data_IF_712464107627
#
_entry.id   IF_712464107627
#
_cell.length_a   1.000
_cell.length_b   1.000
_cell.length_c   1.000
_cell.angle_alpha   90.00
_cell.angle_beta   90.00
_cell.angle_gamma   90.00
#
_symmetry.space_group_name_H-M   'P 1'
#
loop_
_entity.id
_entity.type
_entity.pdbx_description
1 polymer ?
#
# COMPACT_ATOMS: atom_id res chain seq x y z
N UNK A 1 54.19 -25.43 -28.59
CA UNK A 1 53.58 -26.94 -28.45
C UNK A 1 52.35 -26.80 -28.56
N UNK A 2 51.19 -27.14 -30.11
CA UNK A 2 50.17 -27.12 -30.60
C UNK A 2 49.61 -27.88 -29.63
N UNK A 3 48.09 -28.02 -29.16
CA UNK A 3 47.27 -28.81 -29.64
C UNK A 3 45.75 -28.67 -29.74
N UNK A 4 45.05 -29.07 -30.67
CA UNK A 4 44.05 -28.94 -31.49
C UNK A 4 43.20 -29.44 -30.85
N UNK A 5 41.55 -29.06 -31.28
CA UNK A 5 40.82 -29.99 -31.51
C UNK A 5 40.04 -31.06 -30.69
N UNK A 6 38.97 -30.18 -30.33
CA UNK A 6 37.55 -31.14 -30.89
C UNK A 6 36.19 -31.08 -30.36
N UNK A 7 35.07 -30.58 -31.12
CA UNK A 7 33.75 -30.45 -31.28
C UNK A 7 33.15 -32.00 -30.97
N UNK A 8 31.84 -31.76 -30.03
CA UNK A 8 31.01 -32.61 -29.98
C UNK A 8 29.66 -32.35 -29.84
N UNK A 9 28.33 -32.05 -31.04
CA UNK A 9 27.47 -31.87 -30.53
C UNK A 9 26.55 -33.42 -29.57
N UNK A 10 25.58 -33.06 -28.93
CA UNK A 10 25.07 -34.24 -28.68
C UNK A 10 23.56 -33.38 -27.89
N UNK A 11 22.73 -33.26 -29.05
CA UNK A 11 21.11 -33.19 -29.18
C UNK A 11 20.54 -34.25 -27.84
N UNK A 12 19.67 -33.34 -27.43
CA UNK A 12 18.90 -34.51 -26.33
C UNK A 12 17.16 -33.38 -26.17
N UNK A 13 16.53 -34.55 -26.97
CA UNK A 13 14.82 -34.05 -27.10
C UNK A 13 14.51 -34.55 -25.32
N UNK A 14 14.24 -33.23 -25.10
CA UNK A 14 13.27 -33.77 -23.46
C UNK A 14 11.49 -33.86 -23.65
N UNK A 15 11.68 -34.37 -23.48
CA UNK A 15 9.67 -35.15 -23.45
C UNK A 15 8.84 -34.24 -22.69
N UNK A 16 7.61 -33.58 -23.26
CA UNK A 16 6.95 -33.11 -22.56
C UNK A 16 6.00 -33.55 -21.33
N UNK A 17 6.14 -33.92 -20.28
CA UNK A 17 5.42 -34.62 -19.53
C UNK A 17 4.04 -33.58 -19.13
N UNK A 18 3.14 -33.90 -19.40
CA UNK A 18 1.95 -32.95 -19.07
C UNK A 18 1.54 -33.41 -17.84
N UNK A 19 1.68 -32.58 -16.56
CA UNK A 19 0.95 -32.89 -15.02
C UNK A 19 -0.27 -32.60 -15.04
N UNK A 20 -1.72 -33.60 -14.63
CA UNK A 20 -2.71 -33.53 -14.56
C UNK A 20 -3.14 -32.05 -13.71
N UNK A 21 -4.04 -31.62 -14.04
CA UNK A 21 -4.95 -30.16 -13.66
C UNK A 21 -5.39 -30.37 -11.76
N UNK A 22 -4.80 -30.69 -10.93
CA UNK A 22 -4.98 -30.83 -9.43
C UNK A 22 -5.16 -29.65 -8.62
N UNK A 23 -4.82 -28.16 -8.97
CA UNK A 23 -4.96 -27.31 -8.04
C UNK A 23 -6.21 -26.63 -8.04
N UNK A 24 -7.24 -26.72 -8.99
CA UNK A 24 -8.45 -25.94 -8.91
C UNK A 24 -9.18 -26.96 -8.19
N UNK A 25 -8.87 -28.23 -8.03
CA UNK A 25 -9.78 -29.02 -7.04
C UNK A 25 -9.57 -28.44 -5.28
N UNK A 26 -8.26 -28.41 -5.44
CA UNK A 26 -7.62 -27.27 -3.96
C UNK A 26 -8.58 -26.81 -3.41
N UNK A 27 -8.55 -25.38 -4.48
CA UNK A 27 -8.84 -24.11 -4.39
C UNK A 27 -10.61 -24.22 -3.86
N UNK A 28 -11.60 -25.22 -4.57
CA UNK A 28 -12.77 -25.83 -4.46
C UNK A 28 -13.32 -26.58 -2.72
N UNK A 29 -12.07 -27.13 -2.38
CA UNK A 29 -12.45 -27.76 -0.93
C UNK A 29 -11.73 -26.54 0.19
N UNK A 30 -11.03 -25.53 -0.50
CA UNK A 30 -11.06 -24.41 0.42
C UNK A 30 -11.90 -23.77 0.83
N UNK A 31 -13.21 -22.98 -0.52
CA UNK A 31 -14.13 -22.82 -0.68
C UNK A 31 -14.98 -23.13 0.40
N UNK A 32 -14.91 -23.97 1.03
CA UNK A 32 -16.27 -25.23 1.40
C UNK A 32 -15.19 -24.57 2.98
N UNK A 33 -14.45 -24.78 3.57
CA UNK A 33 -14.13 -24.40 4.61
C UNK A 33 -14.03 -23.09 5.05
N UNK A 34 -13.25 -22.08 4.35
CA UNK A 34 -13.95 -20.84 4.46
C UNK A 34 -15.14 -20.26 4.75
N UNK A 35 -16.15 -21.10 3.91
CA UNK A 35 -17.75 -20.72 4.24
C UNK A 35 -18.56 -21.92 5.15
N UNK A 36 -17.69 -22.40 5.89
CA UNK A 36 -17.99 -23.07 7.25
C UNK A 36 -17.55 -22.54 8.55
N UNK A 37 -16.78 -21.47 8.44
CA UNK A 37 -16.13 -20.36 9.32
C UNK A 37 -16.90 -19.39 9.76
N UNK A 38 -17.83 -19.24 8.53
CA UNK A 38 -18.05 -17.52 8.90
C UNK A 38 -19.12 -17.49 9.44
N UNK A 39 -19.97 -17.42 10.38
CA UNK A 39 -20.93 -17.21 11.23
C UNK A 39 -21.95 -15.90 10.71
N UNK A 40 -22.16 -16.53 9.50
CA UNK A 40 -23.03 -15.44 8.34
C UNK A 40 -24.52 -15.68 8.36
N UNK A 41 -25.35 -15.04 9.17
CA UNK A 41 -27.21 -15.68 8.64
C UNK A 41 -27.38 -15.88 7.22
N UNK A 42 -26.73 -16.05 6.07
CA UNK A 42 -26.94 -16.08 5.15
C UNK A 42 -27.48 -17.42 4.71
N UNK A 43 -28.91 -17.66 4.60
CA UNK A 43 -29.70 -18.91 3.83
C UNK A 43 -28.87 -19.66 2.89
N UNK A 44 -27.67 -20.58 3.67
CA UNK A 44 -27.21 -21.60 2.44
C UNK A 44 -28.07 -22.09 1.41
N UNK A 45 -29.20 -22.50 1.62
CA UNK A 45 -30.31 -22.91 0.69
C UNK A 45 -31.06 -21.60 -0.09
N UNK A 46 -30.10 -20.54 -0.30
CA UNK A 46 -30.98 -19.43 -1.10
C UNK A 46 -30.92 -19.39 -2.65
N UNK A 47 -31.78 -19.76 -3.83
CA UNK A 47 -31.66 -20.41 -4.75
C UNK A 47 -30.76 -19.56 -5.63
N UNK A 48 -30.73 -18.46 -5.31
CA UNK A 48 -29.29 -17.22 -5.81
C UNK A 48 -28.34 -17.54 -5.25
N UNK A 49 -27.97 -17.96 -4.05
CA UNK A 49 -26.39 -18.82 -3.76
C UNK A 49 -25.98 -20.11 -4.72
N UNK A 50 -27.10 -21.03 -4.56
CA UNK A 50 -27.19 -22.24 -5.72
C UNK A 50 -26.62 -21.68 -6.82
N UNK A 51 -27.48 -20.68 -7.42
CA UNK A 51 -27.38 -20.58 -8.67
C UNK A 51 -25.66 -19.41 -9.25
N UNK A 52 -25.70 -18.68 -7.95
CA UNK A 52 -24.16 -18.28 -8.30
C UNK A 52 -23.03 -19.15 -8.20
N UNK A 53 -23.74 -20.01 -7.36
CA UNK A 53 -22.27 -21.09 -7.35
C UNK A 53 -22.44 -22.49 -8.38
N UNK A 54 -23.00 -22.35 -9.23
CA UNK A 54 -23.59 -23.03 -10.17
C UNK A 54 -23.10 -22.45 -11.21
N UNK A 55 -23.16 -21.07 -11.56
CA UNK A 55 -22.61 -20.78 -12.62
C UNK A 55 -21.55 -20.21 -12.81
N UNK A 56 -20.18 -20.35 -11.33
CA UNK A 56 -19.29 -20.12 -11.15
C UNK A 56 -18.59 -21.33 -11.09
N UNK A 57 -19.29 -22.87 -10.67
CA UNK A 57 -18.65 -24.72 -11.15
C UNK A 57 -18.42 -24.67 -12.60
N UNK A 58 -19.55 -23.72 -13.17
CA UNK A 58 -19.55 -24.45 -14.69
C UNK A 58 -19.26 -23.39 -15.56
N UNK A 59 -18.62 -22.16 -14.98
CA UNK A 59 -17.28 -22.07 -16.10
C UNK A 59 -16.02 -22.97 -16.22
N UNK A 60 -16.31 -23.58 -16.92
CA UNK A 60 -15.50 -25.12 -17.84
C UNK A 60 -14.04 -24.33 -18.20
N UNK A 61 -12.89 -25.29 -17.61
CA UNK A 61 -11.54 -25.20 -17.65
C UNK A 61 -11.11 -25.13 -19.01
N UNK A 62 -12.19 -25.29 -20.26
CA UNK A 62 -11.97 -24.84 -21.46
C UNK A 62 -12.37 -23.00 -21.87
N UNK A 63 -13.00 -22.47 -20.88
CA UNK A 63 -13.32 -20.82 -20.90
C UNK A 63 -11.91 -20.39 -20.34
N UNK A 64 -11.53 -21.28 -19.39
CA UNK A 64 -10.18 -20.50 -18.55
C UNK A 64 -9.02 -20.44 -19.88
N UNK A 65 -9.07 -21.53 -20.77
CA UNK A 65 -8.31 -21.92 -21.33
C UNK A 65 -8.00 -21.22 -22.67
N UNK A 66 -9.54 -20.53 -22.96
CA UNK A 66 -9.47 -19.59 -23.86
C UNK A 66 -9.25 -18.37 -23.29
N UNK A 67 -8.96 -17.74 -22.05
CA UNK A 67 -8.46 -16.62 -21.66
C UNK A 67 -6.92 -16.28 -21.39
N UNK A 68 -5.84 -17.74 -21.34
CA UNK A 68 -4.95 -17.61 -21.69
C UNK A 68 -4.11 -18.21 -22.75
N UNK A 69 -4.94 -18.17 -24.07
CA UNK A 69 -4.40 -18.42 -24.97
C UNK A 69 -3.80 -18.00 -26.11
N UNK A 70 -3.98 -16.38 -26.19
CA UNK A 70 -3.61 -15.49 -26.94
C UNK A 70 -2.25 -14.64 -26.72
N UNK A 71 -0.83 -15.26 -26.78
CA UNK A 71 0.23 -14.10 -26.43
C UNK A 71 1.38 -15.14 -26.86
N UNK A 72 1.27 -15.45 -28.32
CA UNK A 72 2.47 -15.89 -29.28
C UNK A 72 2.68 -15.01 -30.23
N UNK A 73 3.94 -14.44 -30.63
CA UNK A 73 3.89 -12.99 -31.35
C UNK A 73 4.24 -13.73 -32.99
N UNK A 74 4.21 -11.80 -33.99
CA UNK A 74 4.40 -12.76 -34.95
C UNK A 74 4.30 -10.84 -36.02
N UNK A 75 5.62 -10.67 -36.34
CA UNK A 75 5.83 -8.88 -36.26
C UNK A 75 5.13 -8.53 -37.95
N UNK A 76 4.83 -7.01 -37.87
CA UNK A 76 4.93 -6.15 -39.22
C UNK A 76 3.96 -6.52 -40.15
N UNK A 77 3.13 -5.58 -40.50
CA UNK A 77 3.08 -4.67 -41.68
C UNK A 77 1.74 -3.55 -41.48
N UNK A 78 1.88 -2.46 -42.13
CA UNK A 78 1.08 -1.89 -42.55
C UNK A 78 -0.01 -2.14 -43.52
N UNK A 79 -1.11 -1.76 -43.62
CA UNK A 79 -2.23 -1.45 -44.41
C UNK A 79 -3.77 -1.16 -44.09
N UNK A 80 -4.47 0.33 -44.35
CA UNK A 80 -5.44 0.48 -44.18
C UNK A 80 -6.54 -0.36 -43.59
N UNK A 81 -7.09 -0.08 -42.51
CA UNK A 81 -8.67 -0.51 -42.22
C UNK A 81 -9.34 0.20 -41.41
N UNK A 82 -10.47 0.06 -42.73
CA UNK A 82 -11.93 0.66 -42.41
C UNK A 82 -12.65 0.57 -40.96
N UNK A 83 -13.25 1.49 -40.47
CA UNK A 83 -13.67 1.04 -39.10
C UNK A 83 -14.85 -0.02 -39.00
N UNK A 84 -14.42 -1.29 -38.31
CA UNK A 84 -15.70 -2.20 -37.92
C UNK A 84 -15.45 -0.94 -36.06
N UNK A 85 -17.08 -0.85 -35.98
CA UNK A 85 -16.99 -1.10 -34.37
C UNK A 85 -16.91 -2.09 -33.88
N UNK A 86 -15.43 -2.50 -33.57
CA UNK A 86 -15.85 -3.71 -32.44
C UNK A 86 -16.71 -3.99 -32.08
N UNK A 87 -17.83 -4.92 -32.01
CA UNK A 87 -18.61 -5.05 -31.01
C UNK A 87 -18.61 -6.12 -30.12
N UNK A 88 -18.17 -4.83 -28.99
CA UNK A 88 -17.25 -5.27 -27.40
C UNK A 88 -18.06 -6.47 -26.94
N UNK A 89 -17.08 -7.75 -27.10
CA UNK A 89 -17.41 -9.02 -26.65
C UNK A 89 -16.53 -8.23 -24.92
N UNK A 90 -17.85 -8.46 -24.36
CA UNK A 90 -17.44 -8.63 -23.05
C UNK A 90 -17.12 -9.48 -22.53
N UNK A 91 -16.34 -10.04 -22.11
CA UNK A 91 -16.20 -11.26 -21.67
C UNK A 91 -17.01 -11.86 -20.58
N UNK A 92 -17.06 -13.19 -21.16
CA UNK A 92 -17.96 -14.33 -20.30
C UNK A 92 -18.44 -13.87 -18.50
N UNK A 93 -17.32 -14.00 -18.12
CA UNK A 93 -17.39 -13.31 -16.73
C UNK A 93 -17.87 -11.80 -16.77
N UNK A 94 -17.57 -10.97 -17.01
CA UNK A 94 -18.77 -9.28 -17.03
C UNK A 94 -19.33 -9.27 -17.43
N UNK A 95 -20.69 -10.26 -18.27
CA UNK A 95 -22.19 -10.35 -18.63
C UNK A 95 -22.62 -10.85 -17.03
N UNK A 96 -21.72 -12.05 -16.66
CA UNK A 96 -21.92 -12.73 -15.53
C UNK A 96 -22.07 -11.48 -14.04
N UNK A 97 -20.88 -10.96 -13.99
CA UNK A 97 -21.13 -9.74 -12.74
C UNK A 97 -22.05 -8.51 -13.18
N UNK A 98 -22.32 -8.73 -14.58
CA UNK A 98 -23.66 -7.60 -15.01
C UNK A 98 -24.56 -7.96 -14.86
N UNK A 99 -25.05 -8.92 -14.74
CA UNK A 99 -26.46 -9.88 -14.04
C UNK A 99 -26.65 -9.76 -13.07
N UNK A 100 -25.58 -10.61 -12.10
CA UNK A 100 -25.80 -10.26 -10.73
C UNK A 100 -25.28 -9.32 -10.20
N UNK A 101 -24.72 -8.24 -10.42
CA UNK A 101 -24.98 -6.94 -9.48
C UNK A 101 -26.55 -6.63 -9.69
N UNK A 102 -26.98 -6.71 -11.21
CA UNK A 102 -28.22 -6.15 -11.42
C UNK A 102 -29.04 -6.71 -10.50
N UNK A 103 -29.25 -7.79 -10.32
CA UNK A 103 -30.46 -8.47 -9.90
C UNK A 103 -30.24 -8.41 -8.33
N UNK A 104 -29.01 -8.05 -7.68
CA UNK A 104 -28.55 -7.89 -6.51
C UNK A 104 -28.36 -6.07 -6.09
N UNK A 105 -28.24 -5.21 -6.90
CA UNK A 105 -28.27 -3.90 -6.70
C UNK A 105 -29.58 -3.15 -6.01
N UNK A 106 -29.22 -2.55 -4.59
CA UNK A 106 -30.44 -2.28 -4.15
C UNK A 106 -31.49 -0.93 -4.43
N UNK A 107 -32.29 -1.45 -5.82
CA UNK A 107 -33.43 -0.64 -6.35
C UNK A 107 -33.86 0.13 -5.62
N UNK A 108 -34.42 -1.10 -4.76
CA UNK A 108 -35.65 -0.43 -3.95
C UNK A 108 -35.04 0.19 -2.94
N UNK A 109 -33.93 0.86 -2.32
CA UNK A 109 -33.72 1.50 -1.45
C UNK A 109 -33.20 3.06 -1.91
N UNK A 110 -33.79 3.63 -0.94
CA UNK A 110 -33.57 5.14 -1.13
C UNK A 110 -32.08 5.71 -1.62
N UNK A 111 -32.25 6.82 -2.34
CA UNK A 111 -31.15 7.05 -3.18
C UNK A 111 -29.61 7.65 -2.38
N UNK A 112 -29.69 7.51 -0.83
CA UNK A 112 -28.66 7.85 0.61
C UNK A 112 -28.14 6.42 0.19
N UNK A 113 -28.71 5.17 0.42
CA UNK A 113 -28.45 4.06 0.45
C UNK A 113 -27.62 3.57 -0.61
N UNK A 114 -28.15 3.87 -1.94
CA UNK A 114 -27.64 3.23 -2.92
C UNK A 114 -25.72 4.44 -3.16
N UNK A 115 -25.98 5.37 -2.80
CA UNK A 115 -24.48 6.27 -2.50
C UNK A 115 -23.68 5.64 -1.78
N UNK A 116 -24.37 5.40 -0.81
CA UNK A 116 -23.26 4.40 0.33
C UNK A 116 -22.85 3.34 -0.16
N UNK A 117 -23.60 2.38 -0.73
CA UNK A 117 -23.22 1.67 -1.31
C UNK A 117 -21.97 1.56 -3.01
N UNK A 118 -22.08 2.47 -3.45
CA UNK A 118 -21.19 2.81 -4.35
C UNK A 118 -19.87 3.52 -3.95
N UNK A 119 -20.33 4.23 -2.93
CA UNK A 119 -19.08 4.84 -1.96
C UNK A 119 -18.24 4.02 -1.22
N UNK A 120 -18.67 2.07 -0.86
CA UNK A 120 -17.92 1.30 -0.22
C UNK A 120 -17.25 1.07 -1.34
N UNK A 121 -17.91 0.52 -3.03
CA UNK A 121 -17.07 0.03 -3.94
C UNK A 121 -16.36 1.06 -4.21
N UNK A 122 -16.28 1.98 -4.37
CA UNK A 122 -15.06 2.75 -4.77
C UNK A 122 -13.91 3.16 -4.01
N UNK A 123 -14.02 2.89 -2.25
CA UNK A 123 -13.24 2.47 -1.13
C UNK A 123 -12.27 1.40 -1.39
N UNK A 124 -13.35 -0.24 -1.59
CA UNK A 124 -13.25 -1.01 -2.10
C UNK A 124 -11.97 -1.39 -3.00
N UNK A 125 -11.99 -1.04 -4.20
CA UNK A 125 -11.47 -0.66 -5.79
C UNK A 125 -10.49 0.39 -5.10
N UNK A 126 -10.40 1.15 -4.80
CA UNK A 126 -9.23 2.29 -4.79
C UNK A 126 -8.18 1.33 -3.53
N UNK A 127 -8.54 0.75 -2.76
CA UNK A 127 -7.95 0.15 -1.47
C UNK A 127 -7.07 -1.48 -2.17
N UNK A 128 -5.60 -1.10 -2.16
CA UNK A 128 -4.40 -1.55 -2.65
C UNK A 128 -4.37 -3.33 -2.14
N UNK A 129 -5.18 -3.29 -0.72
CA UNK A 129 -5.02 -4.23 0.17
C UNK A 129 -6.44 -4.84 0.76
N UNK A 130 -7.20 -5.90 1.08
CA UNK A 130 -8.28 -5.75 1.83
C UNK A 130 -8.40 -4.65 3.16
N UNK A 131 -9.51 -3.81 2.80
CA UNK A 131 -9.81 -2.72 3.77
C UNK A 131 -9.94 -3.30 5.29
N UNK A 132 -9.09 -3.04 6.40
CA UNK A 132 -10.05 -3.12 7.56
C UNK A 132 -11.46 -2.65 8.10
N UNK A 133 -11.70 -3.12 8.78
CA UNK A 133 -13.16 -2.68 8.63
C UNK A 133 -12.94 -2.10 9.63
N UNK A 134 -12.26 -1.60 10.69
CA UNK A 134 -12.09 -0.63 11.68
C UNK A 134 -12.15 1.18 10.68
N UNK A 135 -11.56 0.75 9.49
CA UNK A 135 -11.34 1.95 8.65
C UNK A 135 -12.92 2.29 8.35
N UNK A 136 -13.48 1.35 7.92
CA UNK A 136 -15.16 1.33 7.29
C UNK A 136 -15.92 1.86 8.22
N UNK A 137 -15.84 1.41 9.58
CA UNK A 137 -16.30 1.28 11.15
C UNK A 137 -15.97 2.88 11.14
N UNK A 138 -15.21 3.50 11.05
CA UNK A 138 -14.48 4.72 11.05
C UNK A 138 -15.47 5.97 10.21
N UNK A 139 -15.23 5.30 9.14
CA UNK A 139 -15.92 6.04 8.22
C UNK A 139 -17.78 6.23 8.16
N UNK A 140 -18.33 5.54 8.78
CA UNK A 140 -19.59 5.30 9.01
C UNK A 140 -19.88 4.40 8.04
N UNK A 141 -19.31 3.31 7.28
CA UNK A 141 -19.67 2.85 6.37
C UNK A 141 -19.74 1.22 6.89
N UNK A 142 -19.17 0.81 8.04
CA UNK A 142 -19.74 -0.64 8.35
C UNK A 142 -21.13 -1.20 8.50
N UNK A 143 -22.21 -0.43 9.18
CA UNK A 143 -23.20 -1.02 9.34
C UNK A 143 -23.90 -0.99 7.87
N UNK A 144 -23.81 -0.45 6.45
CA UNK A 144 -23.99 -0.19 5.50
C UNK A 144 -23.29 -1.66 4.51
N UNK A 145 -22.63 -2.30 4.98
CA UNK A 145 -21.88 -3.34 4.47
C UNK A 145 -23.05 -4.35 3.97
N UNK A 146 -23.60 -4.79 4.47
CA UNK A 146 -24.69 -5.70 3.84
C UNK A 146 -25.52 -5.20 2.65
N UNK A 147 -25.37 -4.09 2.27
CA UNK A 147 -25.96 -3.47 0.94
C UNK A 147 -25.19 -3.69 0.05
N UNK A 148 -24.52 -4.27 0.38
CA UNK A 148 -23.53 -4.67 -0.98
C UNK A 148 -23.89 -5.80 -2.15
N UNK A 149 -23.77 -5.66 -3.07
CA UNK A 149 -24.14 -6.65 -4.02
C UNK A 149 -23.87 -7.65 -3.61
N UNK A 150 -24.63 -8.92 -3.32
CA UNK A 150 -24.38 -10.27 -3.22
C UNK A 150 -23.13 -10.32 -1.60
N UNK A 151 -23.77 -9.51 -1.03
CA UNK A 151 -22.57 -9.22 0.50
C UNK A 151 -23.10 -10.53 0.86
N UNK A 152 -22.06 -11.37 1.52
CA UNK A 152 -21.55 -12.95 2.38
C UNK A 152 -21.36 -13.51 1.15
N UNK A 153 -21.31 -13.19 -0.20
CA UNK A 153 -20.97 -14.32 -1.40
C UNK A 153 -19.79 -13.29 -2.15
N UNK A 154 -19.94 -12.29 -2.95
CA UNK A 154 -19.23 -11.48 -3.73
C UNK A 154 -17.84 -10.80 -2.66
N UNK A 155 -18.83 -10.18 -1.81
CA UNK A 155 -17.68 -9.22 -0.24
C UNK A 155 -18.43 -10.22 0.54
N UNK A 156 -17.19 -10.27 1.78
CA UNK A 156 -17.26 -10.52 2.71
C UNK A 156 -16.21 -9.83 3.67
N UNK A 157 -16.47 -10.57 4.95
CA UNK A 157 -15.44 -9.95 6.02
C UNK A 157 -14.30 -11.48 6.58
N UNK A 158 -13.29 -10.79 5.99
CA UNK A 158 -12.29 -12.55 6.87
C UNK A 158 -11.16 -11.93 7.50
N UNK A 159 -10.73 -12.17 8.60
CA UNK A 159 -10.26 -12.25 9.66
C UNK A 159 -9.97 -10.39 9.86
N UNK A 160 -11.09 -9.91 10.00
CA UNK A 160 -11.43 -8.38 10.29
C UNK A 160 -10.93 -7.58 8.97
N UNK A 161 -11.25 -7.98 8.03
CA UNK A 161 -11.03 -7.32 6.62
C UNK A 161 -12.41 -7.48 5.78
N UNK A 162 -12.23 -6.49 4.93
CA UNK A 162 -13.27 -6.56 3.91
C UNK A 162 -12.79 -6.84 2.83
N UNK A 163 -13.31 -7.99 2.15
CA UNK A 163 -12.36 -8.71 0.62
C UNK A 163 -13.67 -9.20 -0.29
N UNK A 164 -13.02 -8.71 -1.49
CA UNK A 164 -13.79 -9.40 -3.02
C UNK A 164 -13.49 -10.89 -2.84
N UNK A 165 -14.46 -11.58 -3.09
CA UNK A 165 -13.93 -12.89 -3.24
C UNK A 165 -13.09 -13.51 -4.27
N UNK A 166 -12.98 -12.53 -5.03
CA UNK A 166 -11.70 -12.45 -6.52
C UNK A 166 -11.53 -10.99 -6.64
N UNK A 167 -10.26 -11.24 -7.14
CA UNK A 167 -9.66 -9.78 -7.89
C UNK A 167 -10.47 -9.43 -9.00
N UNK A 168 -10.89 -10.29 -9.73
CA UNK A 168 -11.74 -10.10 -10.65
C UNK A 168 -12.81 -8.82 -10.80
N UNK A 169 -13.09 -9.25 -10.18
CA UNK A 169 -14.45 -8.54 -9.04
C UNK A 169 -14.01 -6.94 -9.44
N UNK A 170 -13.06 -6.36 -8.64
CA UNK A 170 -12.79 -5.35 -8.77
C UNK A 170 -12.08 -5.09 -9.87
N UNK A 171 -11.15 -5.67 -10.49
CA UNK A 171 -10.77 -5.43 -11.99
C UNK A 171 -11.85 -5.21 -12.55
N UNK A 172 -13.06 -5.82 -12.70
CA UNK A 172 -14.38 -5.41 -13.73
C UNK A 172 -14.81 -4.50 -12.91
N UNK A 173 -15.16 -4.36 -11.77
CA UNK A 173 -15.52 -2.81 -11.22
C UNK A 173 -14.69 -1.26 -11.54
N UNK A 174 -13.26 -1.53 -11.85
CA UNK A 174 -12.23 -0.73 -11.86
C UNK A 174 -12.94 -0.08 -13.91
N UNK A 175 -13.30 -1.18 -14.46
CA UNK A 175 -13.53 -0.83 -15.67
C UNK A 175 -15.10 -0.26 -16.44
N UNK A 176 -14.84 1.13 -16.51
CA UNK A 176 -15.94 1.98 -16.90
C UNK A 176 -17.15 1.35 -17.92
N UNK A 177 -16.13 0.80 -18.97
CA UNK A 177 -16.73 -0.02 -19.77
C UNK A 177 -16.78 -1.54 -19.71
N UNK A 178 -16.70 -2.39 -18.95
CA UNK A 178 -17.56 -3.85 -18.34
C UNK A 178 -18.42 -3.22 -17.63
N UNK A 179 -17.97 -2.55 -16.81
CA UNK A 179 -19.14 -2.38 -15.25
C UNK A 179 -20.68 -1.52 -15.39
N UNK A 180 -20.25 -0.43 -16.67
CA UNK A 180 -21.41 0.30 -17.29
C UNK A 180 -21.38 1.08 -15.76
N UNK A 181 -22.79 1.11 -15.39
CA UNK A 181 -23.52 1.73 -14.23
C UNK A 181 -23.10 1.95 -13.01
N UNK A 182 -22.21 0.30 -12.68
CA UNK A 182 -21.81 -0.27 -11.44
C UNK A 182 -20.01 0.16 -10.78
N UNK A 183 -19.77 0.89 -12.61
CA UNK A 183 -18.61 1.35 -12.42
C UNK A 183 -18.08 1.81 -11.23
N UNK A 184 -17.26 1.95 -10.40
CA UNK A 184 -16.38 2.23 -9.25
C UNK A 184 -15.06 3.23 -9.64
N UNK A 185 -15.45 4.56 -9.36
CA UNK A 185 -14.30 5.18 -9.47
C UNK A 185 -13.07 5.45 -8.47
N UNK A 186 -12.01 4.64 -9.02
CA UNK A 186 -10.76 4.78 -7.90
C UNK A 186 -10.05 5.97 -7.59
N UNK A 187 -10.26 6.74 -8.58
CA UNK A 187 -9.99 8.19 -7.92
C UNK A 187 -10.60 8.73 -6.65
N UNK A 188 -12.06 8.87 -6.78
CA UNK A 188 -13.11 9.03 -5.64
C UNK A 188 -12.52 8.11 -4.88
N UNK A 189 -12.75 6.64 -4.42
CA UNK A 189 -12.23 5.86 -3.65
C UNK A 189 -10.72 6.57 -2.83
N UNK A 190 -9.39 6.64 -3.63
CA UNK A 190 -8.42 7.67 -3.02
C UNK A 190 -8.64 8.67 -2.56
N UNK A 191 -9.45 9.81 -2.83
CA UNK A 191 -9.69 10.59 -2.29
C UNK A 191 -10.34 10.96 -0.74
N UNK A 192 -11.45 10.06 -0.87
CA UNK A 192 -12.03 9.34 0.54
C UNK A 192 -11.45 9.43 1.28
N UNK A 193 -10.09 8.00 1.14
CA UNK A 193 -9.62 7.12 1.90
C UNK A 193 -8.22 8.36 2.31
N UNK A 194 -7.84 9.37 1.21
CA UNK A 194 -6.92 10.06 1.82
C UNK A 194 -6.92 11.23 2.49
N UNK A 195 -8.91 11.99 2.63
CA UNK A 195 -9.43 12.27 3.13
C UNK A 195 -9.35 12.16 4.83
N UNK A 196 -10.12 10.76 5.11
CA UNK A 196 -9.53 10.22 6.03
C UNK A 196 -8.69 10.00 6.97
N UNK A 197 -7.77 9.76 6.23
CA UNK A 197 -6.20 9.44 6.73
C UNK A 197 -5.45 10.88 7.14
N UNK A 198 -5.81 11.83 6.36
CA UNK A 198 -5.61 13.60 6.51
C UNK A 198 -6.66 13.99 8.17
N UNK A 199 -7.51 13.54 8.53
CA UNK A 199 -8.84 13.96 9.41
C UNK A 199 -7.79 13.36 10.46
N UNK A 200 -7.78 11.93 10.08
CA UNK A 200 -7.05 11.04 11.48
C UNK A 200 -6.00 11.32 12.01
N UNK A 201 -5.25 12.17 11.08
CA UNK A 201 -3.56 13.05 11.75
C UNK A 201 -4.18 13.55 13.02
N UNK A 202 -5.50 14.76 12.60
CA UNK A 202 -5.87 15.03 13.84
C UNK A 202 -6.07 14.61 15.34
N UNK A 203 -6.65 13.26 15.37
CA UNK A 203 -6.72 12.24 16.19
C UNK A 203 -5.43 11.53 16.67
N UNK A 204 -4.58 11.19 15.69
CA UNK A 204 -3.45 10.37 16.35
C UNK A 204 -2.52 11.44 17.09
N UNK A 205 -2.72 12.76 16.36
CA UNK A 205 -1.58 13.49 17.41
C UNK A 205 -2.61 13.74 18.70
N UNK A 206 -4.01 14.02 18.46
CA UNK A 206 -4.80 13.82 20.13
C UNK A 206 -4.72 12.73 20.69
N UNK A 207 -4.20 11.64 20.78
CA UNK A 207 -4.23 10.46 21.49
C UNK A 207 -4.50 9.12 21.38
N UNK A 208 -5.57 9.05 20.16
CA UNK A 208 -6.47 7.92 19.60
C UNK A 208 -5.83 6.18 18.66
N UNK A 209 -4.16 6.67 19.41
CA UNK A 209 -3.55 5.57 18.59
C UNK A 209 -2.49 5.34 17.95
N UNK A 210 -2.07 3.77 17.66
CA UNK A 210 -1.26 3.95 16.61
C UNK A 210 -2.08 3.50 15.24
N UNK A 211 -1.65 4.03 14.18
CA UNK A 211 -2.34 3.74 12.38
C UNK A 211 -1.30 1.78 12.50
N UNK A 212 -2.39 0.98 12.33
CA UNK A 212 -2.04 -0.50 12.06
C UNK A 212 -1.39 -0.40 10.73
N UNK A 213 -0.28 -1.54 10.78
CA UNK A 213 0.23 -1.93 9.43
C UNK A 213 -0.57 -1.71 8.29
N UNK A 214 -1.69 -1.69 7.87
CA UNK A 214 -2.34 -0.99 6.73
C UNK A 214 -2.59 0.42 6.74
N UNK A 215 -2.70 1.09 7.81
CA UNK A 215 -2.59 2.60 7.58
C UNK A 215 -1.62 3.21 7.53
N UNK A 216 -0.50 2.72 8.31
CA UNK A 216 0.82 3.52 7.98
C UNK A 216 1.37 3.87 6.50
N UNK A 217 1.23 2.61 5.52
CA UNK A 217 1.53 2.81 4.14
C UNK A 217 0.75 2.67 3.70
N UNK A 218 -0.91 2.58 3.46
CA UNK A 218 -1.97 2.80 3.12
C UNK A 218 -2.48 4.47 2.70
N UNK A 219 -2.06 5.55 3.89
CA UNK A 219 -2.05 6.49 4.19
C UNK A 219 -1.03 7.79 3.37
N UNK A 220 0.33 7.03 3.05
CA UNK A 220 1.57 7.72 1.91
C UNK A 220 0.37 7.58 0.56
N UNK A 221 0.08 6.60 0.34
CA UNK A 221 -0.35 5.71 -0.89
C UNK A 221 -1.62 6.55 -1.23
N UNK A 222 -2.62 6.78 -0.77
CA UNK A 222 -3.96 7.01 -0.78
C UNK A 222 -3.50 9.08 -1.10
N UNK A 223 -2.42 9.63 0.18
CA UNK A 223 -2.22 10.49 -0.34
C UNK A 223 -1.84 11.73 -1.45
N UNK A 224 -0.91 10.70 -2.46
CA UNK A 224 -0.27 10.56 -3.53
C UNK A 224 -1.12 10.45 -4.77
N UNK A 225 -1.86 9.67 -4.20
CA UNK A 225 -2.80 9.13 -6.18
C UNK A 225 -3.77 9.91 -6.22
N UNK A 226 -4.31 10.85 -4.80
CA UNK A 226 -5.11 11.91 -5.41
C UNK A 226 -4.46 13.18 -6.64
N UNK A 227 -3.19 13.07 -6.87
CA UNK A 227 -3.10 14.58 -6.70
C UNK A 227 -3.12 15.39 -6.81
N UNK A 228 -4.02 15.75 -5.56
CA UNK A 228 -4.07 17.14 -4.52
C UNK A 228 -2.86 17.73 -4.34
N UNK A 229 -2.71 19.18 -4.76
CA UNK A 229 -1.54 19.37 -4.08
C UNK A 229 -1.61 20.15 -2.12
N UNK A 230 -2.80 20.09 -2.19
CA UNK A 230 -3.19 19.98 -0.93
C UNK A 230 -3.02 18.88 0.17
N UNK A 231 -3.23 17.76 -0.61
CA UNK A 231 -2.92 16.57 0.15
C UNK A 231 -1.73 16.50 0.17
N UNK A 232 -0.94 16.79 -0.69
CA UNK A 232 0.85 16.32 -0.66
C UNK A 232 1.26 17.42 0.66
N UNK A 233 0.86 18.71 0.55
CA UNK A 233 1.07 19.29 2.05
C UNK A 233 0.70 18.55 3.43
N UNK A 234 -0.52 18.14 3.09
CA UNK A 234 -0.51 17.13 4.22
C UNK A 234 0.06 15.90 4.49
N UNK A 235 0.46 15.38 3.20
CA UNK A 235 1.17 14.38 3.39
C UNK A 235 2.52 14.54 4.25
N UNK A 236 3.46 15.65 3.27
CA UNK A 236 5.05 16.29 3.79
C UNK A 236 4.84 16.65 5.51
N UNK A 237 3.90 17.06 6.12
CA UNK A 237 3.35 17.22 7.23
C UNK A 237 3.47 16.21 8.06
N UNK A 238 2.87 14.95 7.56
CA UNK A 238 2.56 13.70 8.03
C UNK A 238 4.34 12.73 8.22
N UNK A 239 4.49 12.90 7.14
CA UNK A 239 6.24 12.77 7.47
C UNK A 239 7.39 13.38 7.72
N UNK A 240 6.69 14.50 8.58
CA UNK A 240 7.33 15.31 9.48
C UNK A 240 6.86 14.87 10.86
N UNK A 241 6.21 14.23 10.91
CA UNK A 241 6.07 14.08 12.31
C UNK A 241 6.83 12.43 12.53
N UNK A 242 7.54 12.69 13.71
CA UNK A 242 8.22 11.52 14.19
C UNK A 242 7.16 10.50 14.84
N UNK A 243 6.69 10.56 15.47
CA UNK A 243 5.70 9.14 15.66
C UNK A 243 5.03 8.27 14.95
N UNK A 244 4.59 8.87 13.48
CA UNK A 244 4.59 8.60 12.00
C UNK A 244 5.76 7.70 11.58
N UNK A 245 6.72 8.41 11.37
CA UNK A 245 7.72 8.05 10.61
C UNK A 245 8.38 6.60 11.72
N UNK A 246 8.69 6.77 12.63
CA UNK A 246 9.10 5.83 14.19
C UNK A 246 7.91 4.73 13.74
N UNK A 247 6.65 4.96 13.29
CA UNK A 247 6.02 3.62 13.08
C UNK A 247 6.39 3.19 11.90
N UNK A 248 6.58 4.29 10.65
CA UNK A 248 6.78 3.17 9.46
C UNK A 248 8.34 2.64 9.92
N UNK A 249 9.12 2.84 9.92
CA UNK A 249 10.07 2.04 10.44
C UNK A 249 9.76 0.53 11.18
N UNK A 250 9.18 0.54 12.46
CA UNK A 250 8.79 -0.18 13.26
C UNK A 250 7.99 -1.56 12.57
N UNK A 251 7.16 -1.00 11.87
CA UNK A 251 6.41 -1.58 10.88
C UNK A 251 7.11 -2.34 9.68
N UNK A 252 8.34 -2.11 9.04
CA UNK A 252 9.16 -2.28 8.03
C UNK A 252 8.42 -1.54 7.06
N UNK A 253 7.58 -0.22 6.85
CA UNK A 253 6.54 -0.02 5.98
C UNK A 253 8.02 1.19 4.78
N UNK A 254 9.24 1.47 5.48
CA UNK A 254 9.97 2.20 4.68
C UNK A 254 10.66 1.57 3.45
N UNK A 255 10.24 0.57 2.79
CA UNK A 255 10.50 0.40 1.10
C UNK A 255 9.62 1.36 0.27
N UNK A 256 8.55 0.51 0.96
CA UNK A 256 7.41 1.06 0.59
C UNK A 256 6.66 2.01 0.34
N UNK A 257 6.99 3.02 1.35
CA UNK A 257 7.04 4.23 1.10
C UNK A 257 7.71 5.30 0.28
N UNK A 258 8.96 4.84 0.33
CA UNK A 258 10.21 5.73 -0.70
C UNK A 258 9.69 4.96 -2.07
N UNK A 259 9.35 3.57 -2.51
CA UNK A 259 9.17 3.41 -3.33
C UNK A 259 7.72 4.35 -3.72
N UNK A 260 6.80 4.36 -3.09
CA UNK A 260 5.42 5.32 -3.39
C UNK A 260 5.89 6.39 -4.06
N UNK A 261 6.35 6.76 -3.25
CA UNK A 261 7.14 8.21 -2.94
C UNK A 261 7.75 8.62 -4.64
N UNK A 262 8.80 7.37 -5.02
CA UNK A 262 9.82 7.58 -6.50
C UNK A 262 8.73 7.37 -7.17
N UNK A 263 7.91 6.56 -7.27
CA UNK A 263 6.91 6.18 -8.59
C UNK A 263 6.02 7.53 -8.57
N UNK A 264 5.62 8.28 -7.71
CA UNK A 264 4.67 9.08 -7.72
C UNK A 264 5.42 10.50 -8.43
N UNK A 265 6.76 10.97 -8.01
CA UNK A 265 7.62 11.38 -8.21
C UNK A 265 8.19 11.59 -10.06
N UNK A 266 8.14 10.06 -10.83
CA UNK A 266 8.35 9.58 -11.86
C UNK A 266 6.92 9.84 -13.03
N UNK A 267 5.91 10.08 -12.37
CA UNK A 267 4.26 10.47 -12.77
C UNK A 267 4.58 12.13 -12.74
N UNK A 268 4.68 12.83 -11.89
CA UNK A 268 4.50 14.17 -11.45
C UNK A 268 5.58 14.32 -10.40
N UNK A 269 6.07 15.74 -10.94
CA UNK A 269 6.93 16.19 -9.76
C UNK A 269 6.24 16.55 -8.49
N UNK A 270 7.18 16.11 -7.63
CA UNK A 270 6.48 16.38 -6.15
C UNK A 270 7.54 17.19 -5.50
N UNK A 271 6.42 18.16 -4.56
CA UNK A 271 7.72 19.23 -3.73
C UNK A 271 8.51 19.08 -3.17
N UNK A 272 9.30 19.83 -3.16
CA UNK A 272 11.06 19.81 -2.65
C UNK A 272 11.21 19.13 -1.10
N UNK A 273 9.81 19.64 -0.70
CA UNK A 273 10.03 18.99 1.08
C UNK A 273 9.62 17.41 0.85
N UNK A 274 9.37 16.91 -0.12
CA UNK A 274 8.92 15.06 -0.04
C UNK A 274 10.09 14.91 -0.52
N UNK A 275 10.81 15.67 -1.73
CA UNK A 275 12.02 15.03 -2.55
C UNK A 275 12.96 15.14 -1.44
N UNK A 276 12.97 16.31 -0.12
CA UNK A 276 14.62 16.10 1.09
C UNK A 276 13.67 14.91 1.80
N UNK A 277 12.36 14.54 1.71
CA UNK A 277 11.93 13.53 2.33
C UNK A 277 12.63 12.12 1.99
N UNK A 278 12.78 12.04 0.55
CA UNK A 278 12.99 10.44 -0.30
C UNK A 278 14.50 10.80 -0.15
N UNK A 279 15.28 11.59 0.50
CA UNK A 279 16.68 11.85 0.42
C UNK A 279 17.23 11.23 1.77
N UNK A 280 16.43 11.99 2.23
CA UNK A 280 16.92 11.72 3.88
C UNK A 280 16.15 9.84 4.36
N UNK A 281 15.22 9.49 3.69
CA UNK A 281 15.00 8.06 3.99
C UNK A 281 15.77 7.54 3.31
N UNK A 282 16.93 6.96 2.30
CA UNK A 282 17.69 6.99 1.57
C UNK A 282 18.79 6.94 2.36
N UNK A 283 19.54 7.90 2.91
CA UNK A 283 20.47 8.47 3.38
C UNK A 283 20.66 7.71 4.94
N UNK A 284 19.19 7.63 5.78
CA UNK A 284 19.28 7.23 7.23
C UNK A 284 18.27 5.73 7.26
N UNK A 285 18.13 5.26 5.70
CA UNK A 285 16.88 3.67 6.30
C UNK A 285 17.40 2.71 6.89
N UNK A 286 19.00 2.62 6.48
CA UNK A 286 19.72 1.07 6.97
C UNK A 286 19.22 1.62 8.57
N UNK A 287 19.88 2.79 9.57
CA UNK A 287 20.25 3.07 11.00
C UNK A 287 18.71 2.84 11.13
N UNK A 288 17.69 3.06 10.72
CA UNK A 288 16.48 3.55 10.95
C UNK A 288 15.48 2.09 11.10
N UNK A 289 15.98 1.21 10.38
CA UNK A 289 15.73 -0.15 10.22
C UNK A 289 16.03 -1.13 11.32
N UNK A 290 17.44 -0.48 12.11
CA UNK A 290 18.41 -1.18 13.20
C UNK A 290 16.86 -0.98 14.09
N UNK A 291 17.40 0.58 14.70
CA UNK A 291 17.11 1.32 15.53
C UNK A 291 15.61 2.60 14.98
N UNK A 292 14.25 1.85 15.02
CA UNK A 292 13.63 2.95 14.81
C UNK A 292 13.27 4.15 15.68
N UNK A 293 13.52 4.09 17.02
CA UNK A 293 13.08 4.92 17.92
C UNK A 293 14.41 6.42 18.15
N UNK A 294 15.56 5.82 17.38
CA UNK A 294 16.84 7.24 16.20
C UNK A 294 15.70 7.95 15.82
N UNK A 295 14.55 8.15 15.22
CA UNK A 295 14.31 8.71 14.31
C UNK A 295 13.94 10.30 14.49
N UNK A 296 13.68 10.56 16.05
CA UNK A 296 13.91 11.77 16.52
C UNK A 296 15.47 12.70 16.73
N UNK A 297 16.28 11.58 16.85
CA UNK A 297 17.07 12.21 16.55
C UNK A 297 18.12 12.43 15.80
N UNK A 298 17.78 11.22 14.47
CA UNK A 298 17.66 11.65 13.31
C UNK A 298 17.10 12.46 12.45
N UNK A 299 15.88 12.76 12.57
CA UNK A 299 15.67 13.59 12.09
C UNK A 299 16.21 15.20 12.42
N UNK A 300 16.93 15.12 13.47
CA UNK A 300 17.79 16.76 13.41
C UNK A 300 18.68 17.03 12.47
N UNK A 301 19.20 15.38 12.07
CA UNK A 301 20.26 15.79 11.10
C UNK A 301 19.97 15.80 9.96
N UNK A 302 18.78 16.00 9.28
CA UNK A 302 18.39 16.59 8.15
C UNK A 302 19.28 18.65 7.99
N UNK A 303 19.77 18.47 6.71
CA UNK A 303 20.03 20.04 6.12
C UNK A 303 19.44 21.02 6.52
N UNK A 304 20.26 21.76 7.43
CA UNK A 304 19.16 23.38 7.98
C UNK A 304 18.68 23.68 7.14
N UNK A 305 18.49 23.69 5.64
CA UNK A 305 18.35 25.07 4.63
C UNK A 305 17.29 24.21 3.53
N UNK A 306 16.84 22.80 4.05
CA UNK A 306 15.97 22.43 3.18
C UNK A 306 14.73 22.16 3.82
N UNK A 307 13.57 22.38 3.05
CA UNK A 307 12.27 22.81 3.35
C UNK A 307 11.64 21.77 4.36
N UNK A 308 12.35 20.55 4.17
CA UNK A 308 11.97 19.41 4.89
C UNK A 308 12.34 19.45 6.87
N UNK A 309 13.48 20.28 7.16
CA UNK A 309 13.87 20.46 8.88
C UNK A 309 13.31 21.94 8.65
N UNK A 310 12.53 22.76 8.18
CA UNK A 310 11.90 23.82 8.29
C UNK A 310 10.50 23.21 9.15
N UNK A 311 9.81 22.61 8.38
CA UNK A 311 8.86 21.69 8.54
C UNK A 311 9.00 21.24 9.89
N UNK A 312 9.73 20.18 9.95
CA UNK A 312 10.27 19.68 11.02
C UNK A 312 10.37 20.65 12.37
N UNK A 313 11.27 21.52 12.40
CA UNK A 313 11.40 22.62 13.46
C UNK A 313 9.99 23.30 13.50
N UNK A 314 9.15 23.30 12.59
CA UNK A 314 7.31 24.23 13.03
C UNK A 314 6.75 22.88 13.89
N UNK A 315 6.92 21.55 13.05
CA UNK A 315 5.74 20.84 13.79
C UNK A 315 6.17 20.32 15.47
N UNK A 316 7.68 20.65 15.72
CA UNK A 316 7.77 20.36 17.40
C UNK A 316 8.23 21.90 18.11
N UNK A 317 7.78 23.11 17.74
CA UNK A 317 8.47 24.09 18.29
C UNK A 317 9.85 24.39 17.99
N UNK A 318 10.30 25.58 18.13
CA UNK A 318 11.86 25.40 17.64
C UNK A 318 12.99 24.57 18.95
N UNK A 319 13.85 23.59 18.19
CA UNK A 319 14.76 22.41 18.62
C UNK A 319 15.45 23.19 19.49
N UNK A 320 15.63 25.09 20.26
CA UNK A 320 17.02 25.52 20.46
C UNK A 320 17.32 24.94 22.03
N UNK A 321 16.85 23.75 22.47
CA UNK A 321 17.51 23.22 23.64
C UNK A 321 17.31 22.27 23.80
N UNK A 322 17.01 21.12 23.10
CA UNK A 322 16.53 19.54 23.33
C UNK A 322 17.85 18.92 23.44
N UNK A 323 18.09 18.72 24.35
CA UNK A 323 19.16 17.18 24.88
C UNK A 323 18.08 15.99 24.70
N UNK A 324 17.97 15.60 23.56
CA UNK A 324 17.85 14.06 23.42
C UNK A 324 18.05 12.79 24.11
N UNK A 325 17.36 12.42 25.08
CA UNK A 325 17.66 11.37 25.67
C UNK A 325 17.07 10.09 25.15
N UNK A 326 17.62 9.03 24.57
CA UNK A 326 17.38 7.73 24.03
C UNK A 326 17.77 6.50 24.91
N UNK A 327 17.13 5.82 25.65
CA UNK A 327 17.66 4.62 26.14
C UNK A 327 19.08 4.77 27.10
N UNK A 328 18.77 5.78 27.73
CA UNK A 328 20.28 6.22 28.91
C UNK A 328 21.01 6.92 28.27
N UNK A 329 21.55 7.01 26.77
CA UNK A 329 22.37 7.86 26.14
C UNK A 329 21.54 9.13 26.28
N UNK A 330 22.66 10.10 26.07
CA UNK A 330 22.20 11.38 26.12
C UNK A 330 22.95 11.51 24.36
N UNK A 331 22.26 11.76 23.11
CA UNK A 331 22.45 11.74 21.93
C UNK A 331 22.48 13.26 21.50
N UNK A 332 24.39 14.17 21.94
CA UNK A 332 24.10 15.26 21.54
C UNK A 332 24.02 15.50 20.00
N UNK A 333 23.37 15.66 18.72
CA UNK A 333 23.53 15.87 17.31
C UNK A 333 25.13 16.68 17.38
N UNK A 334 25.52 16.75 17.89
CA UNK A 334 27.26 16.70 17.74
C UNK A 334 27.58 17.01 15.68
N UNK A 335 27.24 18.37 15.12
CA UNK A 335 27.40 18.42 13.88
C UNK A 335 29.22 18.90 13.58
N UNK A 336 29.87 17.98 13.38
CA UNK A 336 31.13 17.80 12.46
C UNK A 336 30.73 17.06 11.44
N UNK A 337 31.60 18.11 10.13
CA UNK A 337 31.34 17.57 8.79
C UNK A 337 31.73 16.05 8.06
N UNK A 338 31.96 15.31 9.11
CA UNK A 338 32.69 13.83 8.79
C UNK A 338 31.27 12.66 8.82
N UNK A 339 31.15 12.19 7.31
CA UNK A 339 30.46 11.20 7.10
C UNK A 339 30.11 10.05 7.59
N UNK A 340 30.86 9.58 8.79
CA UNK A 340 31.26 8.10 9.83
C UNK A 340 30.50 8.21 10.79
N UNK A 341 29.99 7.12 11.73
CA UNK A 341 29.48 6.51 12.39
C UNK A 341 30.37 7.35 13.68
N UNK A 342 29.70 8.27 14.56
CA UNK A 342 30.55 8.29 15.87
C UNK A 342 29.87 7.95 17.41
N UNK A 343 30.42 7.45 18.24
CA UNK A 343 30.24 7.34 19.47
C UNK A 343 30.66 8.18 20.40
N UNK A 344 29.62 8.57 21.28
CA UNK A 344 29.52 9.30 22.33
C UNK A 344 28.89 8.49 23.38
N UNK A 345 30.25 9.11 24.05
CA UNK A 345 29.81 8.50 26.10
C UNK A 345 30.03 9.67 26.83
N UNK A 346 29.70 9.88 27.54
CA UNK A 346 29.21 11.06 28.58
C UNK A 346 30.32 11.12 29.58
N UNK A 347 31.48 11.66 29.13
CA UNK A 347 32.86 11.68 29.96
C UNK A 347 32.95 12.52 31.46
N UNK A 348 33.10 12.34 32.34
CA UNK A 348 33.34 13.27 33.78
C UNK A 348 32.04 13.24 34.61
N UNK A 349 32.74 12.53 35.58
CA UNK A 349 32.01 12.76 37.15
C UNK A 349 30.65 14.34 36.88
N UNK A 350 30.87 14.71 36.68
CA UNK A 350 29.65 15.99 36.63
C UNK A 350 28.94 16.04 35.59
N UNK A 351 29.07 15.63 34.05
CA UNK A 351 28.02 15.36 32.71
C UNK A 351 28.93 16.90 31.69
N UNK A 352 29.88 17.30 32.06
CA UNK A 352 29.80 18.44 31.11
C UNK A 352 30.99 18.74 29.89
N UNK A 353 31.67 17.04 29.65
CA UNK A 353 32.03 16.97 28.50
C UNK A 353 31.99 15.41 28.10
N UNK A 354 31.66 15.64 26.84
CA UNK A 354 31.33 14.84 25.80
C UNK A 354 32.41 13.82 24.78
N UNK A 355 32.91 12.20 25.44
CA UNK A 355 33.80 11.90 24.31
C UNK A 355 33.13 11.28 23.45
N UNK A 356 33.67 11.69 22.13
CA UNK A 356 33.14 11.71 20.86
C UNK A 356 34.63 10.97 19.99
N UNK A 357 34.17 9.51 19.66
CA UNK A 357 34.93 8.72 19.39
C UNK A 357 34.50 8.01 18.05
N UNK A 358 35.53 7.84 16.99
CA UNK A 358 34.81 7.13 15.39
C UNK A 358 36.56 6.15 15.87
N UNK A 359 35.88 4.84 14.68
CA UNK A 359 36.92 3.92 14.22
C UNK A 359 38.46 4.74 13.57
N UNK A 360 38.16 5.87 12.91
CA UNK A 360 38.78 6.23 12.00
C UNK A 360 40.12 7.72 12.59
N UNK A 361 39.28 8.21 13.87
CA UNK A 361 39.68 9.50 14.33
C UNK A 361 40.47 9.85 15.62
N UNK A 362 41.17 10.27 15.86
CA UNK A 362 41.68 10.50 17.58
C UNK A 362 40.37 10.96 18.49
N UNK A 363 39.91 10.31 19.82
CA UNK A 363 38.96 10.38 20.48
C UNK A 363 38.82 12.11 20.61
N UNK A 364 38.29 12.55 20.45
CA UNK A 364 37.27 14.20 20.90
C UNK A 364 36.51 14.32 22.39
N UNK A 365 37.15 15.58 23.17
CA UNK A 365 36.50 15.70 24.08
C UNK A 365 36.18 16.96 23.92
N UNK A 366 34.67 17.33 24.32
CA UNK A 366 33.94 18.61 23.70
C UNK A 366 33.43 18.58 25.02
N UNK A 367 33.54 19.91 25.38
CA UNK A 367 32.25 20.53 26.61
C UNK A 367 31.38 20.58 25.91
N UNK A 368 30.12 20.00 26.85
CA UNK A 368 28.53 20.43 26.43
C UNK A 368 28.37 21.50 26.27
N UNK A 369 28.87 22.77 27.04
CA UNK A 369 28.12 23.85 27.47
C UNK A 369 28.59 25.01 26.06
N UNK A 370 29.95 24.61 25.37
CA UNK A 370 30.53 25.32 24.54
C UNK A 370 30.40 24.74 23.13
N UNK A 371 30.35 23.30 23.08
CA UNK A 371 30.77 22.65 21.76
C UNK A 371 31.87 22.73 21.13
N UNK A 372 32.84 22.91 22.04
CA UNK A 372 34.38 23.19 21.28
C UNK A 372 34.87 22.34 22.17
#
# INVERSE_FOLDING_TARGET
PAFSSSSSSSSSAAAASALPPTELLLDSLKLHEILDAQDTRVPRHSPLFLRAVMLLRTATPAAVAAINGTGGGGSVNNGVSNGVKGSGCGSYLDNLYTEVFHQNWPHTVGKQRQQAVRTILQILVAAPRPIPLSILEALGLKAKLHLLPCWGFLFFIRGHYVTAMHSSVLAWLRSKAAAGQYYASVRLGHERLAEFFAATRQLVAARLGTLGSYGIWSAVLHLLQTGNKAYEVRLADLLANFSFMQQVFEYGAAPAVLEALVSAHMVRPLSDVLLDVVRWIKMLGTSLVVDPSQTQVLLTTIPRDSLFALKVRFAFGMFNNLLVRSKGTLLVPYRNYFVRRMSALPYATKGTRLMLASAASPVELTRISTGG
#
